data_IF_470783752204
#
_entry.id   IF_470783752204
#
_cell.length_a   1.000
_cell.length_b   1.000
_cell.length_c   1.000
_cell.angle_alpha   90.00
_cell.angle_beta   90.00
_cell.angle_gamma   90.00
#
_symmetry.space_group_name_H-M   'P 1'
#
loop_
_entity.id
_entity.type
_entity.pdbx_description
1 polymer ?
#
# COMPACT_ATOMS: atom_id res chain seq x y z
N UNK A 1 5.64 2.16 -13.69
CA UNK A 1 5.25 1.24 -14.25
C UNK A 1 7.11 0.82 -15.17
N UNK A 2 7.95 1.81 -14.95
CA UNK A 2 9.21 1.48 -15.59
C UNK A 2 9.80 0.41 -14.08
N UNK A 3 9.91 0.71 -12.88
CA UNK A 3 10.38 0.42 -11.81
C UNK A 3 10.05 -1.21 -11.95
N UNK A 4 8.59 -1.50 -12.18
CA UNK A 4 8.28 -2.55 -11.99
C UNK A 4 8.90 -3.89 -13.06
N UNK A 5 8.82 -2.96 -14.30
CA UNK A 5 9.42 -3.73 -15.51
C UNK A 5 10.49 -3.96 -15.72
N UNK A 6 11.27 -3.40 -15.02
CA UNK A 6 12.94 -2.75 -14.69
C UNK A 6 13.37 -4.91 -15.13
N UNK A 7 14.73 -4.95 -15.71
CA UNK A 7 15.37 -6.72 -15.16
C UNK A 7 16.45 -5.98 -13.88
N UNK A 8 16.79 -4.85 -13.36
CA UNK A 8 17.20 -4.89 -12.29
C UNK A 8 16.02 -5.11 -11.23
N UNK A 9 14.88 -5.14 -10.95
CA UNK A 9 14.10 -5.03 -9.86
C UNK A 9 13.17 -6.46 -9.82
N UNK A 10 13.84 -7.58 -10.74
CA UNK A 10 13.40 -8.46 -10.27
C UNK A 10 13.93 -9.62 -9.27
N UNK A 11 13.31 -10.01 -8.64
CA UNK A 11 13.78 -11.34 -7.54
C UNK A 11 13.70 -10.12 -6.55
N UNK A 12 13.09 -9.02 -6.12
CA UNK A 12 12.79 -8.21 -4.98
C UNK A 12 11.69 -7.73 -4.81
N UNK A 13 11.73 -7.87 -3.77
CA UNK A 13 10.02 -7.06 -2.95
C UNK A 13 10.41 -5.69 -3.24
N UNK A 14 9.40 -4.99 -4.13
CA UNK A 14 9.29 -3.54 -3.95
C UNK A 14 8.36 -2.60 -3.50
N UNK A 15 8.66 -1.53 -2.71
CA UNK A 15 7.58 -0.92 -2.05
C UNK A 15 7.69 0.39 -2.73
N UNK A 16 6.78 1.17 -3.10
CA UNK A 16 7.04 2.65 -3.35
C UNK A 16 5.98 3.40 -3.17
N UNK A 17 5.80 4.58 -2.67
CA UNK A 17 4.82 5.53 -2.27
C UNK A 17 4.34 5.95 -3.29
N UNK A 18 2.97 6.11 -3.64
CA UNK A 18 2.11 6.88 -4.61
C UNK A 18 0.43 7.05 -4.39
N UNK A 19 0.46 8.01 -4.77
CA UNK A 19 -1.12 8.36 -5.08
C UNK A 19 -1.77 7.17 -5.95
N UNK A 20 -3.36 6.48 -5.31
CA UNK A 20 -4.09 5.81 -6.05
C UNK A 20 -5.74 5.97 -5.73
N UNK A 21 -6.15 6.19 -6.61
CA UNK A 21 -7.71 6.57 -7.14
C UNK A 21 -8.08 5.35 -6.74
N UNK A 22 -9.22 5.22 -5.60
CA UNK A 22 -9.84 3.89 -5.26
C UNK A 22 -11.45 4.20 -5.48
N UNK A 23 -12.50 3.63 -6.30
CA UNK A 23 -14.13 4.37 -5.70
C UNK A 23 -13.45 5.84 -6.31
N UNK A 24 -13.11 6.48 -6.82
CA UNK A 24 -13.35 8.03 -7.08
C UNK A 24 -12.69 8.71 -6.19
N UNK A 25 -12.15 7.69 -4.71
CA UNK A 25 -11.47 8.61 -3.89
C UNK A 25 -10.32 8.57 -3.62
N UNK A 26 -8.95 9.69 -3.50
CA UNK A 26 -7.86 9.46 -3.57
C UNK A 26 -6.97 8.74 -2.12
N UNK A 27 -6.20 7.58 -2.38
CA UNK A 27 -5.06 7.84 -0.88
C UNK A 27 -3.58 7.76 -1.18
N UNK A 28 -3.55 8.43 -0.52
CA UNK A 28 -1.81 8.14 -0.20
C UNK A 28 -1.25 6.69 0.21
N UNK A 29 -0.51 6.00 -1.15
CA UNK A 29 -0.40 4.35 -0.57
C UNK A 29 0.87 4.15 -0.95
N UNK A 30 0.90 2.96 -0.27
CA UNK A 30 2.07 1.92 -0.47
C UNK A 30 1.91 1.03 -1.60
N UNK A 31 2.64 0.81 -3.00
CA UNK A 31 2.38 0.14 -3.50
C UNK A 31 3.63 -1.08 -3.96
N UNK A 32 2.99 -2.21 -3.62
CA UNK A 32 4.08 -3.74 -3.32
C UNK A 32 4.28 -4.09 -4.24
N UNK A 33 5.45 -4.52 -5.01
CA UNK A 33 5.45 -5.68 -6.24
C UNK A 33 6.44 -6.49 -5.86
N UNK A 34 6.17 -7.78 -6.62
CA UNK A 34 7.66 -8.58 -6.90
C UNK A 34 7.57 -9.21 -8.16
N UNK A 35 8.24 -9.57 -8.93
CA UNK A 35 8.27 -10.01 -10.66
C UNK A 35 7.63 -9.97 -11.25
N UNK A 36 7.24 -8.55 -11.12
CA UNK A 36 6.14 -7.15 -12.50
C UNK A 36 4.86 -7.56 -11.82
N UNK A 37 4.65 -8.61 -10.83
CA UNK A 37 3.16 -8.48 -10.59
C UNK A 37 2.88 -7.72 -8.96
N UNK A 38 2.05 -6.71 -8.69
CA UNK A 38 1.71 -6.15 -7.83
C UNK A 38 0.66 -7.24 -7.09
N UNK A 39 1.44 -7.19 -5.33
CA UNK A 39 0.96 -8.03 -4.80
C UNK A 39 -0.10 -7.15 -3.43
N UNK A 40 0.21 -5.84 -2.89
CA UNK A 40 -0.80 -5.43 -2.44
C UNK A 40 -0.46 -3.62 -2.64
N UNK A 41 -1.84 -3.01 -2.84
CA UNK A 41 -1.84 -1.58 -2.53
C UNK A 41 -2.13 -1.28 -0.88
N UNK A 42 -1.11 -0.82 -0.27
CA UNK A 42 -2.03 -0.26 1.39
C UNK A 42 -2.14 1.00 1.63
N UNK A 43 -3.18 1.72 1.47
CA UNK A 43 -3.60 2.81 1.95
C UNK A 43 -3.20 3.66 3.28
N UNK A 44 -2.93 4.39 3.40
CA UNK A 44 -2.22 5.26 4.64
C UNK A 44 -4.05 5.44 5.65
N UNK A 45 -3.63 4.97 6.70
CA UNK A 45 -4.82 4.93 7.66
C UNK A 45 -5.22 6.09 8.41
N UNK A 46 -4.03 7.04 8.33
CA UNK A 46 -3.91 8.42 9.11
C UNK A 46 -3.49 9.67 8.78
N UNK A 47 -4.34 10.77 8.42
CA UNK A 47 -3.82 11.32 7.68
C UNK A 47 -2.83 12.34 8.42
N UNK A 48 -1.89 13.57 8.04
CA UNK A 48 -1.05 14.53 8.86
C UNK A 48 -1.88 16.16 8.20
N UNK A 49 -2.20 16.51 9.66
CA UNK A 49 -2.80 18.23 9.29
C UNK A 49 -2.44 18.55 10.45
N UNK A 50 -1.02 18.79 10.69
CA UNK A 50 -0.28 19.53 11.64
C UNK A 50 0.63 20.96 10.75
N UNK A 51 0.74 21.55 11.43
CA UNK A 51 2.00 22.65 10.83
C UNK A 51 1.53 23.07 9.56
N UNK A 52 2.73 22.90 8.67
CA UNK A 52 2.66 22.57 7.29
C UNK A 52 2.03 21.80 6.27
N UNK A 53 1.62 20.32 6.48
CA UNK A 53 1.13 19.66 6.51
C UNK A 53 -0.24 19.47 6.34
N UNK A 54 -0.75 19.34 5.47
CA UNK A 54 -2.52 19.59 5.03
C UNK A 54 -3.14 17.79 3.83
N UNK A 55 -2.84 16.79 4.66
CA UNK A 55 -2.69 15.87 3.41
C UNK A 55 -4.25 15.52 3.38
N UNK A 56 -5.52 15.75 4.12
CA UNK A 56 -6.97 15.79 3.83
C UNK A 56 -7.16 16.59 2.50
N UNK A 57 -6.26 17.49 2.20
CA UNK A 57 -6.44 18.22 1.06
C UNK A 57 -7.12 17.26 -0.27
N UNK A 58 -5.96 16.27 -0.37
CA UNK A 58 -5.27 15.42 -1.17
C UNK A 58 -6.00 13.83 -1.39
N UNK A 59 -5.70 13.74 0.23
CA UNK A 59 -6.36 12.27 0.37
C UNK A 59 -7.45 12.09 1.60
N UNK A 60 -8.22 10.78 1.29
CA UNK A 60 -8.86 10.09 2.41
C UNK A 60 -8.12 9.14 2.97
N UNK A 61 -8.13 8.71 4.71
CA UNK A 61 -7.30 8.09 5.25
C UNK A 61 -8.47 7.15 4.94
N UNK A 62 -7.79 5.40 5.11
CA UNK A 62 -8.31 4.43 4.65
C UNK A 62 -9.03 3.82 6.34
N UNK A 63 -9.97 3.72 6.54
CA UNK A 63 -11.02 3.76 7.79
C UNK A 63 -11.18 1.70 8.25
N UNK A 64 -11.00 1.43 6.85
CA UNK A 64 -11.66 0.11 7.26
C UNK A 64 -10.20 -1.29 7.91
N UNK A 65 -10.51 -1.02 8.74
CA UNK A 65 -9.29 -1.80 9.50
C UNK A 65 -9.11 -3.69 8.86
N UNK A 66 -7.89 -3.83 9.17
CA UNK A 66 -7.92 -5.66 8.49
C UNK A 66 -9.04 -5.92 7.48
N UNK A 67 -8.98 -4.86 6.47
CA UNK A 67 -9.93 -5.30 5.42
C UNK A 67 -9.60 -4.72 4.10
N UNK A 68 -10.16 -5.86 3.34
CA UNK A 68 -8.78 -6.16 1.99
C UNK A 68 -10.63 -6.07 0.63
N UNK A 69 -10.29 -4.96 -0.52
CA UNK A 69 -10.95 -4.71 -1.60
C UNK A 69 -10.36 -5.29 -2.64
N UNK A 70 -10.64 -5.25 -3.55
CA UNK A 70 -10.02 -5.27 -5.03
C UNK A 70 -10.04 -4.34 -5.48
N UNK A 71 -8.95 -3.75 -6.00
CA UNK A 71 -8.51 -2.63 -6.92
C UNK A 71 -8.71 -3.53 -8.23
N UNK A 72 -9.86 -2.79 -9.18
CA UNK A 72 -9.68 -2.72 -10.77
C UNK A 72 -8.05 -2.22 -11.47
N UNK A 73 -7.00 -2.95 -12.18
CA UNK A 73 -5.76 -2.55 -12.50
C UNK A 73 -6.72 -1.86 -14.11
N UNK A 74 -6.07 -0.17 -13.95
CA UNK A 74 -6.14 0.40 -15.71
C UNK A 74 -5.28 -0.94 -16.81
N UNK A 75 -6.15 -0.93 -17.99
CA UNK A 75 -5.88 -1.58 -18.59
C UNK A 75 -4.12 -1.98 -19.41
N UNK A 76 -3.61 -1.04 -18.95
CA UNK A 76 -2.53 -0.61 -19.00
C UNK A 76 -1.35 -1.73 -18.73
N UNK A 77 -1.41 -1.76 -17.33
CA UNK A 77 -1.29 -2.41 -16.08
C UNK A 77 -1.82 -3.54 -15.69
N UNK A 78 -2.94 -4.53 -16.36
CA UNK A 78 -3.51 -5.43 -16.29
C UNK A 78 -2.70 -6.09 -17.72
N UNK A 79 -2.51 -5.59 -18.70
CA UNK A 79 -1.99 -6.65 -20.39
C UNK A 79 -0.44 -6.51 -19.58
N UNK A 80 0.31 -5.62 -18.97
CA UNK A 80 1.78 -5.71 -18.27
C UNK A 80 1.72 -6.42 -17.19
N UNK A 81 0.91 -7.02 -16.14
CA UNK A 81 1.09 -7.93 -15.28
C UNK A 81 0.75 -9.18 -15.57
N UNK A 82 -0.38 -9.08 -16.14
CA UNK A 82 -1.55 -10.05 -16.21
C UNK A 82 -2.08 -10.62 -15.00
N UNK A 83 -2.44 -9.20 -14.56
CA UNK A 83 -3.61 -9.18 -13.32
C UNK A 83 -4.95 -7.94 -13.88
N UNK A 84 -5.87 -9.20 -13.50
CA UNK A 84 -6.95 -7.59 -13.63
C UNK A 84 -7.32 -6.56 -12.18
N UNK A 85 -7.68 -7.81 -11.00
CA UNK A 85 -7.63 -7.34 -9.89
C UNK A 85 -6.31 -7.38 -9.14
N UNK A 86 -5.99 -6.40 -8.07
CA UNK A 86 -4.89 -6.66 -7.02
C UNK A 86 -5.73 -6.50 -5.73
N UNK A 87 -5.11 -6.18 -4.27
CA UNK A 87 -5.48 -6.20 -3.48
C UNK A 87 -5.30 -4.80 -2.73
N UNK A 88 -6.42 -4.09 -2.35
CA UNK A 88 -6.30 -3.26 -1.95
C UNK A 88 -6.95 -2.65 -0.14
N UNK A 89 -5.86 -2.50 0.49
CA UNK A 89 -6.41 -2.00 1.71
C UNK A 89 -5.22 -2.27 2.74
N UNK A 90 -5.90 -2.61 4.38
CA UNK A 90 -5.35 -2.85 5.42
C UNK A 90 -4.39 -4.02 5.20
N UNK A 91 -3.31 -4.57 5.18
CA UNK A 91 -3.06 -5.91 5.28
C UNK A 91 -1.34 -5.66 5.52
N UNK A 92 -0.74 -7.16 5.74
CA UNK A 92 0.52 -7.48 5.50
C UNK A 92 1.21 -8.31 4.13
N UNK A 93 2.02 -8.53 3.96
CA UNK A 93 2.90 -9.05 3.31
C UNK A 93 3.26 -10.10 3.79
N UNK A 94 2.94 -11.63 3.43
CA UNK A 94 3.23 -13.24 4.17
C UNK A 94 3.79 -13.44 3.05
N UNK A 95 5.43 -13.90 3.69
CA UNK A 95 6.59 -14.69 2.97
C UNK A 95 6.51 -16.03 3.77
N UNK A 96 7.51 -16.54 2.92
CA UNK A 96 7.59 -18.34 3.64
C UNK A 96 8.41 -17.81 5.12
N UNK A 97 9.03 -17.14 5.09
CA UNK A 97 10.37 -17.03 6.16
C UNK A 97 9.82 -16.04 7.17
N UNK A 98 9.23 -14.82 6.18
CA UNK A 98 8.35 -13.41 6.94
C UNK A 98 7.54 -12.47 7.01
N UNK A 99 6.80 -11.56 8.00
CA UNK A 99 5.68 -11.10 7.75
C UNK A 99 5.96 -9.73 7.85
N UNK A 100 5.97 -9.28 6.59
CA UNK A 100 5.80 -7.38 5.87
C UNK A 100 4.55 -6.72 6.26
N UNK A 101 4.64 -5.79 7.41
CA UNK A 101 4.06 -4.86 7.20
C UNK A 101 4.23 -3.25 6.94
N UNK A 102 3.15 -2.19 6.61
CA UNK A 102 3.81 -1.17 5.83
C UNK A 102 3.45 0.03 6.35
N UNK A 103 3.82 1.07 6.99
CA UNK A 103 3.47 2.38 7.71
C UNK A 103 4.07 3.49 7.35
N UNK A 104 2.90 4.81 7.21
CA UNK A 104 3.56 5.58 6.25
C UNK A 104 3.86 7.00 7.41
N UNK A 105 4.68 7.68 7.66
CA UNK A 105 4.68 8.97 8.27
C UNK A 105 4.12 9.07 9.55
N UNK A 106 2.31 9.94 9.57
CA UNK A 106 1.66 9.98 10.73
C UNK A 106 1.27 9.03 11.57
N UNK A 107 1.42 7.93 10.43
CA UNK A 107 1.33 6.34 11.35
C UNK A 107 2.03 6.17 12.52
N UNK A 108 3.00 6.17 12.38
CA UNK A 108 4.02 6.14 13.26
C UNK A 108 4.05 7.06 14.90
N UNK A 109 3.90 8.15 14.69
CA UNK A 109 3.66 8.95 15.21
C UNK A 109 2.62 9.40 16.22
N UNK A 110 1.10 8.22 16.27
CA UNK A 110 -0.06 8.48 16.60
C UNK A 110 -0.04 7.62 17.75
N UNK A 111 -0.66 7.79 18.97
CA UNK A 111 -0.95 6.95 20.07
C UNK A 111 -1.36 5.49 20.09
N UNK A 112 -2.56 5.52 18.78
CA UNK A 112 -2.02 4.39 18.16
C UNK A 112 -1.63 4.14 16.62
N UNK A 113 -0.20 3.80 16.78
CA UNK A 113 0.78 3.65 15.58
C UNK A 113 0.16 2.32 15.28
N UNK A 114 -0.05 2.43 13.93
CA UNK A 114 -0.15 0.84 13.07
C UNK A 114 0.96 -0.14 13.32
N UNK A 115 1.96 0.14 13.73
CA UNK A 115 2.89 -0.96 14.12
C UNK A 115 2.46 -1.66 15.07
N UNK A 116 1.47 -1.79 15.85
CA UNK A 116 1.30 -1.87 17.24
C UNK A 116 0.55 -3.16 16.95
N UNK A 117 -0.82 -2.43 15.94
CA UNK A 117 -1.37 -3.64 15.00
C UNK A 117 -0.43 -4.97 14.29
N UNK A 118 0.16 -4.26 13.85
CA UNK A 118 1.22 -5.48 13.09
C UNK A 118 2.09 -5.96 13.62
N UNK A 119 2.49 -5.63 14.39
CA UNK A 119 3.24 -6.35 15.49
C UNK A 119 2.24 -7.59 15.94
N UNK A 120 0.78 -7.35 16.41
CA UNK A 120 0.26 -8.09 16.64
C UNK A 120 -0.10 -9.11 16.07
N UNK A 121 -0.37 -8.56 14.86
CA UNK A 121 -0.50 -9.54 13.59
C UNK A 121 0.57 -10.57 12.89
N UNK A 122 1.59 -10.37 13.93
CA UNK A 122 2.58 -11.03 13.43
C UNK A 122 4.03 -10.58 12.34
N UNK A 123 4.01 -9.42 12.17
CA UNK A 123 4.97 -8.60 11.45
C UNK A 123 6.07 -8.76 12.17
N UNK A 124 7.18 -8.86 11.45
CA UNK A 124 8.40 -8.92 12.12
C UNK A 124 9.52 -7.76 11.42
#
# INVERSE_FOLDING_TARGET
MEIMMSPICQNMLIDVGMPVQHFNVAYNCRVVFYNKKIILIRPKMMMCDDGNYRETRWFSAWTKIRTIEDFYLPRILASATGQHTVPFGDAVVSTRETCIGFEICEELWNPRSTHIDLSLAGVE
#
